data_IF_910019564658
#
_entry.id   IF_910019564658
#
_cell.length_a   1.000
_cell.length_b   1.000
_cell.length_c   1.000
_cell.angle_alpha   90.00
_cell.angle_beta   90.00
_cell.angle_gamma   90.00
#
_symmetry.space_group_name_H-M   'P 1'
#
loop_
_entity.id
_entity.type
_entity.pdbx_description
1 polymer ?
#
# COMPACT_ATOMS: atom_id res chain seq x y z
N UNK A 1 4.33 4.26 -8.33
CA UNK A 1 5.04 5.05 -7.27
C UNK A 1 5.37 4.40 -6.13
N UNK A 2 7.05 4.47 -6.08
CA UNK A 2 7.41 4.04 -5.07
C UNK A 2 7.38 4.86 -3.77
N UNK A 3 7.46 4.43 -2.38
CA UNK A 3 7.27 5.33 -0.70
C UNK A 3 8.14 4.98 -0.01
N UNK A 4 9.17 5.43 -0.23
CA UNK A 4 10.15 5.51 0.77
C UNK A 4 10.93 6.52 1.22
N UNK A 5 9.72 7.18 2.32
CA UNK A 5 9.98 8.84 2.74
C UNK A 5 9.77 8.32 4.22
N UNK A 6 8.98 9.29 4.59
CA UNK A 6 8.75 9.82 6.29
C UNK A 6 7.52 8.62 6.77
N UNK A 7 8.72 7.37 7.41
CA UNK A 7 7.59 6.42 8.02
C UNK A 7 7.02 6.31 8.95
N UNK A 8 6.13 7.41 9.33
CA UNK A 8 4.97 7.77 10.27
C UNK A 8 3.52 7.70 9.18
N UNK A 9 2.61 7.51 10.33
CA UNK A 9 1.55 7.08 9.44
C UNK A 9 1.02 8.05 8.92
N UNK A 10 0.89 8.65 9.13
CA UNK A 10 0.37 10.21 8.85
C UNK A 10 0.88 10.85 7.38
N UNK A 11 1.75 10.86 7.25
CA UNK A 11 3.23 11.16 6.39
C UNK A 11 2.66 9.94 5.30
N UNK A 12 2.85 8.77 5.64
CA UNK A 12 2.75 7.43 4.40
C UNK A 12 1.04 7.68 4.14
N UNK A 13 -0.36 8.36 4.61
CA UNK A 13 -1.71 8.59 4.51
C UNK A 13 -1.49 9.52 3.08
N UNK A 14 -1.16 10.89 3.97
CA UNK A 14 -0.70 11.85 2.88
C UNK A 14 -0.37 11.51 1.85
N UNK A 15 1.02 11.16 1.27
CA UNK A 15 1.46 10.70 0.27
C UNK A 15 0.68 9.63 -0.59
N UNK A 16 0.35 8.53 0.07
CA UNK A 16 -0.94 8.20 -1.03
C UNK A 16 -1.94 8.61 -1.41
N UNK A 17 -2.45 8.95 -0.68
CA UNK A 17 -4.27 9.83 -0.78
C UNK A 17 -3.70 11.50 -2.07
N UNK A 18 -2.53 11.53 -2.07
CA UNK A 18 -2.20 12.73 -3.44
C UNK A 18 -1.71 11.62 -4.10
N UNK A 19 -0.97 10.75 -4.58
CA UNK A 19 -0.84 9.72 -5.30
C UNK A 19 -1.98 9.01 -6.07
N UNK A 20 -2.95 8.64 -5.24
CA UNK A 20 -4.09 7.56 -5.20
C UNK A 20 -5.49 8.72 -6.08
N UNK A 21 -5.19 10.03 -6.36
CA UNK A 21 -5.75 11.04 -7.00
C UNK A 21 -5.32 11.15 -8.68
N UNK A 22 -4.25 10.84 -8.88
CA UNK A 22 -3.32 9.95 -9.88
C UNK A 22 -3.61 8.70 -10.52
N UNK A 23 -3.88 8.62 -9.67
CA UNK A 23 -3.63 6.42 -9.75
C UNK A 23 -5.08 6.37 -10.81
N UNK A 24 -4.94 5.42 -11.79
CA UNK A 24 -5.65 4.35 -12.88
C UNK A 24 -5.60 2.92 -12.42
N UNK A 25 -5.74 2.10 -13.26
CA UNK A 25 -6.12 0.91 -13.42
C UNK A 25 -5.12 0.32 -13.62
N UNK A 26 -3.88 0.77 -14.09
CA UNK A 26 -2.50 0.10 -13.96
C UNK A 26 -1.44 0.72 -13.37
N UNK A 27 -1.62 1.47 -12.25
CA UNK A 27 -0.96 1.82 -11.50
C UNK A 27 -0.35 1.12 -10.67
N UNK A 28 0.50 1.05 -9.61
CA UNK A 28 1.20 0.09 -9.54
C UNK A 28 2.14 0.84 -7.80
N UNK A 29 1.85 0.57 -6.57
CA UNK A 29 2.13 1.51 -5.36
C UNK A 29 3.15 0.47 -4.57
N UNK A 30 4.23 0.85 -4.27
CA UNK A 30 4.70 0.14 -3.45
C UNK A 30 5.88 0.81 -2.43
N UNK A 31 4.99 0.75 -1.23
CA UNK A 31 5.58 0.89 0.27
C UNK A 31 6.86 -0.12 1.23
N UNK A 32 8.14 1.06 0.78
CA UNK A 32 8.80 0.21 2.03
C UNK A 32 8.56 0.28 3.63
N UNK A 33 9.43 -0.54 3.86
CA UNK A 33 9.18 -0.74 5.52
C UNK A 33 8.13 -0.85 6.23
N UNK A 34 7.22 -1.09 5.48
CA UNK A 34 5.62 -1.43 6.14
C UNK A 34 5.57 -2.29 7.51
N UNK A 35 6.50 -2.58 7.64
CA UNK A 35 6.11 -3.34 9.04
C UNK A 35 7.22 -2.29 10.39
N UNK A 36 7.95 -1.60 9.63
CA UNK A 36 8.75 -0.86 10.92
C UNK A 36 8.29 -0.16 12.25
N UNK A 37 6.98 0.41 12.22
CA UNK A 37 7.02 0.94 13.47
C UNK A 37 5.16 0.34 13.67
N UNK A 38 4.80 0.56 14.49
CA UNK A 38 2.98 0.25 14.83
C UNK A 38 2.52 1.20 13.80
N UNK A 39 3.06 2.50 13.99
CA UNK A 39 2.61 3.01 12.94
C UNK A 39 2.61 2.81 11.57
N UNK A 40 3.53 2.31 10.75
CA UNK A 40 3.59 2.03 9.74
C UNK A 40 2.41 0.80 9.29
N UNK A 41 2.63 -0.58 10.55
CA UNK A 41 1.87 -1.04 10.53
C UNK A 41 0.24 -0.36 10.19
N UNK A 42 -0.21 0.76 11.07
CA UNK A 42 -1.53 0.79 11.21
C UNK A 42 -2.00 2.09 9.65
N UNK A 43 -0.72 2.53 9.08
CA UNK A 43 -1.17 2.73 7.68
C UNK A 43 -1.63 1.86 6.93
N UNK A 44 0.21 0.52 6.74
CA UNK A 44 -0.83 -0.86 6.03
C UNK A 44 -1.87 -1.05 6.34
N UNK A 45 -2.33 -1.25 7.12
CA UNK A 45 -3.76 -1.68 7.63
C UNK A 45 -5.15 -0.99 6.56
N UNK A 46 -4.62 0.52 6.83
CA UNK A 46 -5.60 1.15 6.40
C UNK A 46 -5.79 1.42 5.24
N UNK A 47 -4.17 1.37 4.22
CA UNK A 47 -4.08 1.12 2.86
C UNK A 47 -4.45 0.14 2.31
N UNK A 48 -4.49 -1.07 2.88
CA UNK A 48 -5.30 -2.42 1.95
C UNK A 48 -6.27 -2.48 2.08
N UNK A 49 -7.06 -1.86 3.10
CA UNK A 49 -8.57 -1.35 3.51
C UNK A 49 -9.55 -0.98 2.66
N UNK A 50 -8.19 0.00 1.83
CA UNK A 50 -8.99 1.59 0.67
C UNK A 50 -9.80 0.96 -0.73
N UNK A 51 -10.83 1.18 -0.47
CA UNK A 51 -12.42 1.02 -1.82
C UNK A 51 -11.52 0.72 -2.86
N UNK A 52 -10.75 1.62 -3.30
CA UNK A 52 -9.72 1.42 -4.68
C UNK A 52 -8.70 0.61 -4.74
N UNK A 53 -8.43 0.19 -3.96
CA UNK A 53 -7.15 -0.98 -3.43
C UNK A 53 -7.73 -2.56 -3.41
N UNK A 54 -7.02 -3.33 -4.80
CA UNK A 54 -8.05 -4.35 -4.82
C UNK A 54 -7.15 -5.73 -4.72
N UNK A 55 -5.76 -5.77 -4.90
CA UNK A 55 -4.72 -6.50 -4.80
C UNK A 55 -3.76 -5.81 -4.00
N UNK A 56 -3.57 -6.22 -2.45
CA UNK A 56 -2.37 -6.56 -1.78
C UNK A 56 -1.02 -7.73 -1.81
N UNK A 57 -0.10 -7.30 -1.78
CA UNK A 57 1.25 -8.17 -2.13
C UNK A 57 1.77 -7.58 -0.65
N UNK A 58 2.14 -8.57 0.33
CA UNK A 58 2.89 -8.29 1.66
C UNK A 58 4.16 -9.21 1.66
N UNK A 59 5.83 -8.43 1.77
CA UNK A 59 6.32 -8.77 1.66
C UNK A 59 7.26 -9.28 3.09
N UNK A 60 7.05 -8.42 3.91
CA UNK A 60 7.21 -8.12 5.59
C UNK A 60 8.21 -6.95 5.01
N UNK A 61 9.14 -7.28 4.27
CA UNK A 61 9.90 -5.51 4.26
C UNK A 61 9.31 -4.95 3.34
N UNK A 62 7.99 -4.86 2.12
CA UNK A 62 7.40 -4.47 1.60
C UNK A 62 6.01 -4.64 1.15
N UNK A 63 5.38 -3.76 0.66
CA UNK A 63 3.87 -3.94 0.29
C UNK A 63 3.69 -3.35 -1.02
N UNK A 64 2.91 -3.86 -1.60
CA UNK A 64 2.61 -3.55 -3.28
C UNK A 64 0.91 -4.03 -3.11
N UNK A 65 0.48 -2.66 -3.56
CA UNK A 65 -0.86 -2.23 -3.92
C UNK A 65 -0.94 -2.18 -5.29
N UNK A 66 -2.47 -2.85 -6.26
CA UNK A 66 -2.80 -3.09 -7.11
C UNK A 66 -4.28 -1.75 -6.99
N UNK A 67 -4.86 -1.72 -8.09
CA UNK A 67 -6.03 -1.00 -8.25
C UNK A 67 -6.94 -1.53 -9.52
N UNK A 68 -6.22 -2.91 -10.08
CA UNK A 68 -6.99 -3.25 -11.78
C UNK A 68 -8.18 -3.70 -10.95
N UNK A 69 -9.22 -3.47 -11.54
CA UNK A 69 -10.60 -3.77 -11.03
C UNK A 69 -11.03 -5.44 -11.69
N UNK A 70 -9.93 -5.64 -12.56
CA UNK A 70 -10.07 -7.14 -12.96
C UNK A 70 -9.30 -7.98 -12.16
N UNK A 71 -9.03 -7.67 -11.12
CA UNK A 71 -8.31 -8.65 -9.77
C UNK A 71 -9.59 -8.59 -8.67
N UNK A 72 -9.27 -9.60 -7.87
CA UNK A 72 -10.21 -9.56 -7.13
C UNK A 72 -9.55 -9.00 -5.73
N UNK A 73 -10.40 -8.43 -4.92
CA UNK A 73 -10.06 -8.02 -3.59
C UNK A 73 -9.14 -9.07 -2.72
N UNK A 74 -7.86 -9.12 -2.76
CA UNK A 74 -7.55 -10.45 -1.96
C UNK A 74 -5.76 -9.62 -1.19
N UNK A 75 -5.68 -10.30 -0.15
CA UNK A 75 -4.31 -9.79 0.54
C UNK A 75 -3.60 -10.83 0.46
N UNK A 76 -2.32 -10.72 0.17
CA UNK A 76 -1.42 -12.36 -0.26
C UNK A 76 -0.41 -11.76 1.02
N UNK A 77 -0.05 -12.80 1.50
CA UNK A 77 1.43 -12.48 2.33
C UNK A 77 2.08 -13.75 2.06
N UNK A 78 3.54 -13.05 1.32
CA UNK A 78 4.44 -14.14 0.47
C UNK A 78 5.82 -14.33 1.43
N UNK A 79 5.63 -15.49 1.98
CA UNK A 79 7.18 -16.37 2.18
C UNK A 79 7.97 -17.11 1.55
N UNK A 80 9.30 -16.78 1.74
CA UNK A 80 10.09 -17.60 0.70
C UNK A 80 10.97 -18.31 1.37
#
# INVERSE_FOLDING_TARGET
VFFDGNHTKNATLTYFNWCLEKANEQSVFVFDDIYWSEEMKCAWKEIKAHPKVTTTIDLFFLGIIFFNPDLSKEDFVLRF
#
